data_IF_355258061109
#
_entry.id   IF_355258061109
#
_cell.length_a   1.000
_cell.length_b   1.000
_cell.length_c   1.000
_cell.angle_alpha   90.00
_cell.angle_beta   90.00
_cell.angle_gamma   90.00
#
_symmetry.space_group_name_H-M   'P 1'
#
loop_
_entity.id
_entity.type
_entity.pdbx_description
1 polymer ?
#
# COMPACT_ATOMS: atom_id res chain seq x y z
N UNK A 1 6.73 -7.37 -17.14
CA UNK A 1 5.36 -8.26 -17.44
C UNK A 1 4.44 -7.51 -17.19
N UNK A 2 3.78 -6.40 -17.43
CA UNK A 2 2.50 -5.94 -17.44
C UNK A 2 2.80 -4.75 -17.76
N UNK A 3 2.92 -4.69 -19.35
CA UNK A 3 2.81 -3.21 -20.52
C UNK A 3 1.86 -2.20 -20.20
N UNK A 4 0.30 -2.41 -19.50
CA UNK A 4 -0.49 -1.46 -18.79
C UNK A 4 -0.35 -1.08 -17.61
N UNK A 5 0.41 -1.59 -16.63
CA UNK A 5 0.89 -0.79 -15.68
C UNK A 5 1.65 0.65 -15.83
N UNK A 6 1.06 1.56 -15.43
CA UNK A 6 1.51 3.22 -15.44
C UNK A 6 1.53 3.64 -14.31
N UNK A 7 2.42 4.28 -13.84
CA UNK A 7 2.76 4.67 -12.15
C UNK A 7 2.61 5.99 -13.05
N UNK A 8 1.11 6.97 -12.95
CA UNK A 8 1.25 7.71 -13.53
C UNK A 8 0.28 8.71 -12.45
N UNK A 9 0.94 9.50 -11.68
CA UNK A 9 0.37 10.36 -10.70
C UNK A 9 0.72 12.14 -11.28
N UNK A 10 1.81 11.64 -11.91
CA UNK A 10 2.00 13.46 -12.45
C UNK A 10 1.37 14.48 -12.11
N UNK A 11 -0.08 13.91 -13.30
CA UNK A 11 -1.29 15.20 -13.84
C UNK A 11 -1.95 15.51 -12.04
N UNK A 12 -2.48 14.58 -10.96
CA UNK A 12 -3.34 15.04 -10.21
C UNK A 12 -2.18 15.83 -9.07
N UNK A 13 -0.86 15.68 -8.93
CA UNK A 13 0.00 16.70 -8.39
C UNK A 13 0.53 17.55 -8.86
N UNK A 14 0.11 18.26 -10.35
CA UNK A 14 0.39 19.01 -11.30
C UNK A 14 -0.72 20.29 -11.00
N UNK A 15 -1.94 19.55 -10.71
CA UNK A 15 -3.27 20.25 -10.31
C UNK A 15 -3.40 21.39 -8.96
N UNK A 16 -2.76 20.08 -8.34
CA UNK A 16 -2.74 20.49 -6.52
C UNK A 16 -1.65 21.44 -6.82
N UNK A 17 -0.44 21.11 -7.18
CA UNK A 17 1.05 22.01 -6.77
C UNK A 17 0.62 23.86 -7.01
N UNK A 18 -0.53 24.50 -7.74
CA UNK A 18 -0.50 25.91 -7.65
C UNK A 18 -1.35 26.32 -6.63
N UNK A 19 -1.84 25.52 -5.69
CA UNK A 19 -2.39 25.94 -4.15
C UNK A 19 -1.50 26.05 -3.20
N UNK A 20 -0.33 25.56 -3.47
CA UNK A 20 0.54 25.70 -1.98
C UNK A 20 2.20 26.23 -2.32
N UNK A 21 2.27 25.38 -3.49
CA UNK A 21 3.87 25.84 -4.09
C UNK A 21 4.35 27.48 -4.19
N UNK A 22 3.69 28.16 -4.58
CA UNK A 22 3.81 30.02 -4.77
C UNK A 22 3.87 30.26 -3.39
N UNK A 23 2.97 29.95 -2.57
CA UNK A 23 3.17 30.66 -1.13
C UNK A 23 4.17 30.15 -0.47
N UNK A 24 4.77 29.05 -0.52
CA UNK A 24 5.80 28.44 -0.06
C UNK A 24 7.23 28.71 -0.90
N UNK A 25 7.19 28.99 -1.51
CA UNK A 25 8.46 29.31 -2.53
C UNK A 25 8.55 30.97 -1.98
N UNK A 26 7.68 32.06 -2.18
CA UNK A 26 7.44 33.04 -1.90
C UNK A 26 8.04 33.55 -0.39
N UNK A 27 7.40 32.68 0.60
CA UNK A 27 7.86 32.62 2.11
C UNK A 27 9.92 32.37 2.21
N UNK A 28 10.53 31.25 1.22
CA UNK A 28 11.55 30.79 1.58
C UNK A 28 12.20 32.15 0.87
N UNK A 29 11.91 32.45 -0.19
CA UNK A 29 12.67 34.28 -1.19
C UNK A 29 12.96 34.76 0.33
N UNK A 30 11.94 35.08 1.01
CA UNK A 30 12.14 36.64 2.59
C UNK A 30 13.30 35.83 2.96
N UNK A 31 14.10 34.78 3.37
CA UNK A 31 15.30 34.20 4.18
C UNK A 31 16.41 34.59 3.52
N UNK A 32 16.78 34.37 1.96
CA UNK A 32 17.54 34.29 1.15
C UNK A 32 18.25 35.54 0.64
N UNK A 33 18.77 36.02 -0.36
CA UNK A 33 19.45 37.35 -0.89
C UNK A 33 19.61 36.68 -2.07
N UNK A 34 18.58 37.88 -3.26
CA UNK A 34 18.34 37.53 -4.67
C UNK A 34 17.29 36.58 -4.79
N UNK A 35 17.39 36.12 -6.17
CA UNK A 35 15.77 35.58 -6.64
C UNK A 35 15.50 33.81 -6.50
N UNK A 36 15.12 33.74 -5.32
CA UNK A 36 14.98 32.26 -5.37
C UNK A 36 14.42 31.51 -6.57
N UNK A 37 15.10 30.64 -7.65
CA UNK A 37 14.14 30.37 -8.57
C UNK A 37 15.18 28.55 -8.19
N UNK A 38 13.50 28.11 -8.03
CA UNK A 38 13.29 26.62 -7.78
C UNK A 38 12.39 26.06 -8.73
N UNK A 39 13.50 25.59 -9.83
CA UNK A 39 12.85 24.95 -11.42
C UNK A 39 11.82 23.21 -10.65
N UNK A 40 10.94 23.00 -11.40
CA UNK A 40 10.13 21.99 -11.28
C UNK A 40 10.76 20.61 -10.84
N UNK A 41 10.17 20.45 -9.68
CA UNK A 41 11.43 19.40 -8.81
C UNK A 41 11.46 19.70 -7.65
N UNK A 42 12.15 20.81 -7.77
CA UNK A 42 13.60 21.36 -6.40
C UNK A 42 13.11 21.41 -4.99
N UNK A 43 12.10 22.35 -5.30
CA UNK A 43 11.32 21.85 -4.23
C UNK A 43 10.64 20.97 -3.21
N UNK A 44 10.77 19.60 -3.87
CA UNK A 44 10.56 18.73 -3.59
C UNK A 44 11.60 18.13 -2.21
N UNK A 45 12.86 18.88 -2.72
CA UNK A 45 13.98 17.93 -1.84
C UNK A 45 13.62 18.48 -0.71
N UNK A 46 13.07 19.62 -0.57
CA UNK A 46 12.71 20.56 0.89
C UNK A 46 12.59 19.10 1.98
N UNK A 47 10.91 18.87 1.79
CA UNK A 47 10.46 17.48 2.46
C UNK A 47 11.53 16.43 2.82
N UNK A 48 11.87 16.32 1.51
CA UNK A 48 13.05 14.72 1.38
C UNK A 48 14.43 15.08 2.13
N UNK A 49 14.88 16.26 2.18
CA UNK A 49 16.02 16.23 3.14
C UNK A 49 15.62 15.89 4.47
N UNK A 50 14.55 17.01 4.70
CA UNK A 50 14.15 17.09 6.19
C UNK A 50 13.83 15.44 6.83
N UNK A 51 12.89 14.71 5.96
CA UNK A 51 12.73 13.84 6.17
C UNK A 51 13.62 12.17 6.53
N UNK A 52 14.80 12.69 5.54
CA UNK A 52 15.96 11.34 5.36
C UNK A 52 17.04 11.61 6.68
N UNK A 53 17.27 13.31 6.44
CA UNK A 53 18.47 13.47 6.97
C UNK A 53 18.14 13.34 8.53
N UNK A 54 16.31 13.64 8.94
CA UNK A 54 15.98 13.38 10.62
C UNK A 54 16.36 11.90 11.06
N UNK A 55 16.09 10.76 9.67
CA UNK A 55 15.97 9.43 9.83
C UNK A 55 17.56 8.99 10.23
N UNK A 56 18.47 9.57 9.31
CA UNK A 56 19.60 8.90 9.15
C UNK A 56 20.29 9.31 10.44
N UNK A 57 20.38 10.67 11.09
CA UNK A 57 20.74 11.75 12.42
C UNK A 57 19.92 11.01 13.61
N UNK A 58 18.95 10.29 13.58
CA UNK A 58 18.18 9.97 15.13
C UNK A 58 17.75 11.40 15.19
N UNK A 59 17.40 12.70 14.56
CA UNK A 59 16.68 13.84 15.39
C UNK A 59 16.06 14.92 14.10
N UNK A 60 15.56 15.13 14.85
CA UNK A 60 15.00 16.37 14.02
C UNK A 60 15.58 17.33 12.94
N UNK A 61 15.66 16.82 11.65
CA UNK A 61 16.96 17.77 10.75
C UNK A 61 16.38 19.41 10.68
N UNK A 62 17.21 20.37 11.13
CA UNK A 62 17.05 21.96 11.10
C UNK A 62 15.81 21.85 9.82
N UNK A 63 16.70 21.45 8.57
CA UNK A 63 15.96 21.03 6.95
C UNK A 63 14.19 21.83 7.27
N UNK A 64 14.14 20.67 8.55
CA UNK A 64 12.40 20.31 8.57
C UNK A 64 11.71 22.01 9.07
N UNK A 65 12.60 23.28 9.45
CA UNK A 65 12.37 24.32 9.72
C UNK A 65 12.13 25.38 8.45
N UNK A 66 12.70 24.61 7.67
CA UNK A 66 12.29 25.53 6.30
C UNK A 66 10.60 25.55 5.85
N UNK A 67 9.58 24.16 6.58
CA UNK A 67 8.77 23.85 6.29
C UNK A 67 7.88 24.28 7.03
N UNK A 68 6.53 24.97 7.23
CA UNK A 68 5.67 25.34 8.31
C UNK A 68 4.35 23.98 8.62
N UNK A 69 3.80 24.12 9.15
CA UNK A 69 2.57 22.89 9.24
C UNK A 69 2.01 22.98 8.26
N UNK A 70 2.00 24.17 7.85
CA UNK A 70 0.62 24.14 6.56
C UNK A 70 1.12 23.55 5.42
N UNK A 71 2.58 23.99 4.93
CA UNK A 71 3.49 23.22 3.77
C UNK A 71 3.36 21.86 4.23
N UNK A 72 3.62 21.36 5.26
CA UNK A 72 3.81 19.90 5.50
C UNK A 72 2.36 18.84 5.50
N UNK A 73 1.20 19.75 5.44
CA UNK A 73 0.00 19.24 4.90
C UNK A 73 -0.60 19.10 4.07
N UNK A 74 -0.11 20.47 3.14
CA UNK A 74 0.13 20.74 1.60
C UNK A 74 1.01 19.47 0.92
N UNK A 75 2.14 19.17 1.46
CA UNK A 75 3.19 18.31 0.71
C UNK A 75 2.45 16.69 1.40
N UNK A 76 1.37 16.51 2.15
CA UNK A 76 1.13 14.76 2.61
C UNK A 76 0.11 14.73 1.69
N UNK A 77 -0.32 16.04 1.77
CA UNK A 77 -1.81 15.81 0.48
C UNK A 77 -1.66 15.39 -0.91
N UNK A 78 -0.42 16.18 -1.27
CA UNK A 78 0.53 15.83 -2.45
C UNK A 78 1.08 14.35 -2.55
N UNK A 79 1.79 14.02 -0.97
CA UNK A 79 1.60 12.64 -1.46
C UNK A 79 0.60 11.00 -1.19
N UNK A 80 -0.57 11.65 -1.08
CA UNK A 80 -1.62 10.69 -0.66
C UNK A 80 -2.20 11.09 -1.82
N UNK A 81 -1.85 12.38 -3.24
CA UNK A 81 -2.80 12.17 -4.20
C UNK A 81 -1.64 11.23 -4.87
N UNK A 82 0.05 10.98 -5.24
CA UNK A 82 0.70 10.32 -5.41
C UNK A 82 0.48 8.78 -5.26
N UNK A 83 0.26 8.85 -4.40
CA UNK A 83 0.06 6.80 -4.37
C UNK A 83 -1.46 6.62 -4.46
N UNK A 84 -2.62 7.25 -4.16
CA UNK A 84 -3.55 7.32 -4.37
C UNK A 84 -4.07 6.72 -6.39
N UNK A 85 -3.72 8.03 -6.87
CA UNK A 85 -3.53 7.79 -8.46
C UNK A 85 -2.71 6.79 -9.03
N UNK A 86 -1.27 6.68 -8.55
CA UNK A 86 -0.37 5.81 -8.61
C UNK A 86 -0.07 4.16 -8.50
N UNK A 87 -0.79 4.18 -7.11
CA UNK A 87 -0.94 2.72 -6.71
C UNK A 87 -1.89 1.92 -5.88
N UNK A 88 -2.49 3.32 -5.38
CA UNK A 88 -3.75 2.38 -4.49
C UNK A 88 -5.13 2.81 -5.11
N UNK A 89 -6.27 2.80 -4.94
CA UNK A 89 -7.42 2.88 -5.06
C UNK A 89 -7.95 3.77 -6.09
N UNK A 90 -7.29 4.63 -6.76
CA UNK A 90 -7.52 5.64 -7.49
C UNK A 90 -6.82 5.02 -9.47
N UNK A 91 -5.73 4.09 -8.90
CA UNK A 91 -5.20 3.78 -10.31
C UNK A 91 -5.65 2.44 -10.96
N UNK A 92 -5.69 2.61 -12.04
CA UNK A 92 -6.62 1.58 -13.01
C UNK A 92 -6.10 0.03 -12.67
N UNK A 93 -4.90 -0.16 -13.29
CA UNK A 93 -4.18 -1.74 -13.17
C UNK A 93 -3.06 -1.73 -11.36
N UNK A 94 -2.39 -1.01 -11.09
CA UNK A 94 -2.10 -0.92 -9.95
C UNK A 94 -2.67 -1.41 -8.72
N UNK A 95 -3.87 -0.65 -8.80
CA UNK A 95 -4.58 -1.41 -7.11
C UNK A 95 -5.06 -2.39 -7.09
N UNK A 96 -4.51 -3.22 -8.37
CA UNK A 96 -5.13 -4.73 -8.56
C UNK A 96 -4.13 -6.06 -8.12
N UNK A 97 -2.91 -5.45 -8.38
CA UNK A 97 -1.61 -6.20 -8.64
C UNK A 97 -1.48 -7.41 -7.28
N UNK A 98 -2.18 -6.80 -6.43
CA UNK A 98 -1.78 -7.72 -4.80
C UNK A 98 -3.20 -7.84 -4.65
N UNK A 99 -4.09 -7.99 -5.21
CA UNK A 99 -5.49 -8.98 -4.92
C UNK A 99 -4.59 -10.63 -5.17
N UNK A 100 -4.49 -11.14 -6.19
CA UNK A 100 -3.87 -12.60 -6.22
C UNK A 100 -2.98 -13.15 -4.67
N UNK A 101 -2.08 -11.98 -4.54
CA UNK A 101 -1.14 -12.09 -3.10
C UNK A 101 -2.35 -12.17 -1.80
N UNK A 102 -3.14 -11.12 -1.63
CA UNK A 102 -4.21 -11.35 -0.42
C UNK A 102 -5.21 -12.73 -0.82
N UNK A 103 -5.58 -12.88 -1.51
CA UNK A 103 -6.09 -14.69 -1.93
C UNK A 103 -5.32 -15.69 -1.10
N UNK A 104 -4.43 -15.67 -2.06
CA UNK A 104 -3.18 -16.65 -1.54
C UNK A 104 -3.42 -16.42 0.28
N UNK A 105 -3.25 -15.48 0.67
CA UNK A 105 -3.20 -15.33 2.46
C UNK A 105 -3.92 -15.46 2.92
N UNK A 106 -4.97 -15.02 2.42
CA UNK A 106 -6.51 -14.96 3.22
C UNK A 106 -7.19 -16.91 2.78
N UNK A 107 -6.26 -17.34 2.00
CA UNK A 107 -7.01 -18.66 1.64
C UNK A 107 -5.91 -19.48 3.00
N UNK A 108 -4.61 -19.24 3.50
CA UNK A 108 -3.76 -19.54 4.32
C UNK A 108 -4.46 -19.44 5.83
N UNK A 109 -5.37 -18.28 6.18
CA UNK A 109 -5.99 -18.40 7.09
C UNK A 109 -6.98 -19.71 7.51
N UNK A 110 -8.02 -19.96 6.80
CA UNK A 110 -9.03 -20.76 6.64
C UNK A 110 -8.60 -22.35 6.65
N UNK A 111 -7.29 -22.50 6.01
CA UNK A 111 -6.82 -23.53 5.48
C UNK A 111 -5.65 -24.53 6.47
N UNK A 112 -4.38 -23.54 6.95
CA UNK A 112 -3.74 -23.90 8.02
C UNK A 112 -2.91 -24.81 7.55
N UNK A 113 -2.93 -25.63 6.47
CA UNK A 113 -1.53 -26.26 5.55
C UNK A 113 -1.38 -25.67 4.51
N UNK A 114 -0.02 -26.44 3.90
CA UNK A 114 0.78 -26.44 3.00
C UNK A 114 1.35 -27.59 1.82
N UNK A 115 2.04 -26.91 1.32
CA UNK A 115 3.15 -28.32 0.60
C UNK A 115 4.56 -28.09 1.35
N UNK A 116 5.49 -29.16 1.70
CA UNK A 116 6.53 -28.86 2.29
C UNK A 116 7.53 -29.12 1.53
N UNK A 117 9.18 -28.62 1.62
CA UNK A 117 9.90 -28.62 0.54
C UNK A 117 10.31 -29.51 -0.46
N UNK A 118 10.24 -30.81 0.08
CA UNK A 118 10.28 -32.37 -0.40
C UNK A 118 9.72 -32.46 -1.59
N UNK A 119 8.25 -31.44 -1.49
CA UNK A 119 7.15 -31.62 -2.27
C UNK A 119 6.36 -32.75 -2.25
N UNK A 120 6.05 -33.49 -1.15
CA UNK A 120 5.24 -34.64 -0.57
C UNK A 120 4.62 -34.12 0.60
N UNK A 121 5.55 -33.90 1.28
CA UNK A 121 4.64 -33.36 2.65
C UNK A 121 3.97 -32.99 3.02
N UNK A 122 2.85 -32.76 3.98
CA UNK A 122 2.25 -31.68 4.26
C UNK A 122 3.15 -30.68 5.40
N UNK A 123 3.39 -29.43 4.89
CA UNK A 123 3.46 -28.30 6.39
C UNK A 123 2.08 -27.81 6.71
N UNK A 124 3.19 -27.30 7.86
CA UNK A 124 1.95 -26.36 9.04
C UNK A 124 2.23 -25.07 8.71
N UNK A 125 1.48 -24.25 8.24
CA UNK A 125 1.62 -22.98 8.50
C UNK A 125 2.04 -22.27 9.48
N UNK A 126 3.15 -21.29 9.55
CA UNK A 126 4.08 -20.64 10.40
C UNK A 126 2.71 -19.97 11.58
N UNK A 127 2.39 -19.70 13.04
CA UNK A 127 1.76 -18.45 12.96
C UNK A 127 2.03 -17.46 13.13
N UNK A 128 3.49 -17.24 12.31
CA UNK A 128 3.68 -15.67 12.05
C UNK A 128 4.58 -16.10 10.59
N UNK A 129 3.77 -15.52 9.63
CA UNK A 129 4.25 -15.18 8.73
C UNK A 129 4.42 -13.95 8.04
N UNK A 130 5.87 -13.57 7.47
CA UNK A 130 6.62 -12.23 7.59
C UNK A 130 6.80 -11.96 6.31
N UNK A 131 6.55 -10.97 5.35
CA UNK A 131 6.53 -11.07 4.09
C UNK A 131 7.22 -9.24 4.02
N UNK A 132 8.25 -9.09 3.17
CA UNK A 132 8.55 -7.51 3.03
C UNK A 132 8.57 -7.31 2.06
N UNK A 133 8.20 -6.23 1.75
CA UNK A 133 7.62 -5.72 0.34
C UNK A 133 8.00 -3.92 0.40
N UNK A 134 7.81 -3.41 -0.95
CA UNK A 134 8.38 -2.18 -1.19
C UNK A 134 7.25 -1.04 -1.02
N UNK A 135 6.93 -0.06 -0.37
CA UNK A 135 6.13 1.16 -0.52
C UNK A 135 5.12 1.18 -1.65
N UNK A 136 5.36 0.64 -2.45
CA UNK A 136 4.31 0.73 -3.89
C UNK A 136 3.92 -0.73 -4.19
N UNK A 137 4.17 -1.76 -3.33
CA UNK A 137 3.46 -3.27 -3.16
C UNK A 137 2.32 -3.01 -1.83
N UNK A 138 3.18 -2.18 -1.10
CA UNK A 138 1.97 -1.80 0.40
C UNK A 138 1.08 -1.33 -0.07
N UNK A 139 1.04 -0.34 -0.48
CA UNK A 139 -0.09 1.07 -1.06
C UNK A 139 -1.16 0.21 -2.38
N UNK A 140 -0.54 -0.97 -3.25
CA UNK A 140 -1.14 -1.67 -3.25
C UNK A 140 -2.02 -2.64 -3.03
N UNK A 141 -1.18 -3.19 -1.60
CA UNK A 141 -1.79 -4.06 -1.14
C UNK A 141 -3.32 -3.63 0.13
N UNK A 142 -3.05 -2.21 0.58
CA UNK A 142 -4.22 -1.07 0.93
C UNK A 142 -4.97 -1.38 0.31
N UNK A 143 -4.72 -0.52 -1.02
CA UNK A 143 -5.77 -0.77 -1.95
C UNK A 143 -6.71 -2.41 -2.42
N UNK A 144 -6.11 -3.34 -2.03
CA UNK A 144 -6.87 -4.87 -2.19
C UNK A 144 -7.27 -5.04 -1.49
N UNK A 145 -7.26 -4.50 0.16
CA UNK A 145 -7.47 -5.35 1.51
C UNK A 145 -8.89 -4.92 1.72
N UNK A 146 -9.64 -3.63 0.86
CA UNK A 146 -11.01 -3.40 1.37
C UNK A 146 -10.67 -2.36 2.48
N UNK A 147 -10.51 -1.75 3.13
CA UNK A 147 -10.80 -1.13 3.90
C UNK A 147 -10.61 0.53 4.09
N UNK A 148 -10.61 1.00 2.78
CA UNK A 148 -10.67 2.09 1.87
C UNK A 148 -11.61 2.16 1.22
N UNK A 149 -12.51 1.09 0.92
CA UNK A 149 -13.46 1.00 -0.09
C UNK A 149 -14.54 1.61 -0.21
N UNK A 150 -15.07 2.55 1.01
CA UNK A 150 -16.05 4.09 1.14
C UNK A 150 -15.15 4.96 0.82
N UNK A 151 -13.88 5.47 0.05
CA UNK A 151 -13.23 6.74 0.22
C UNK A 151 -13.61 6.63 -1.29
N UNK A 152 -14.19 8.14 -0.90
CA UNK A 152 -14.34 8.70 -2.23
C UNK A 152 -12.91 9.35 -3.09
N UNK A 153 -12.86 9.48 -4.27
CA UNK A 153 -11.84 10.00 -5.06
C UNK A 153 -11.28 11.30 -4.35
N UNK A 154 -9.50 11.45 -4.43
CA UNK A 154 -8.84 12.34 -4.13
C UNK A 154 -9.22 13.54 -4.93
N UNK A 155 -9.72 14.59 -4.48
CA UNK A 155 -9.83 15.71 -4.90
C UNK A 155 -8.43 16.81 -5.53
N UNK A 156 -8.46 17.21 -6.84
CA UNK A 156 -7.08 17.73 -6.66
C UNK A 156 -6.78 19.37 -6.47
N UNK A 157 -8.34 19.96 -5.91
CA UNK A 157 -8.46 21.42 -5.65
C UNK A 157 -8.67 21.94 -4.22
N UNK A 158 -9.32 20.71 -3.29
CA UNK A 158 -8.65 20.76 -1.84
C UNK A 158 -7.97 19.92 -1.47
N UNK A 159 -7.66 19.74 0.42
CA UNK A 159 -7.38 18.77 0.69
C UNK A 159 -8.55 18.24 1.99
N UNK A 160 -9.24 17.43 1.62
CA UNK A 160 -10.52 16.98 2.47
C UNK A 160 -9.60 16.70 4.16
N UNK A 161 -10.48 16.63 5.04
CA UNK A 161 -10.22 16.87 6.29
C UNK A 161 -10.36 15.08 7.03
N UNK A 162 -11.49 14.77 6.48
CA UNK A 162 -12.26 13.34 6.89
C UNK A 162 -11.75 12.26 5.39
N UNK A 163 -10.37 12.65 4.86
CA UNK A 163 -10.30 11.31 4.01
C UNK A 163 -9.82 10.06 4.73
N UNK A 164 -10.27 9.17 4.50
CA UNK A 164 -9.87 7.75 4.77
C UNK A 164 -8.44 7.37 4.53
N UNK A 165 -8.12 7.28 3.07
CA UNK A 165 -6.59 7.30 2.41
C UNK A 165 -5.31 8.69 2.72
N UNK A 166 -4.75 8.38 3.68
CA UNK A 166 -3.29 9.13 4.02
C UNK A 166 -1.83 7.91 4.36
N UNK A 167 -1.28 8.56 2.68
CA UNK A 167 -0.31 7.37 2.56
C UNK A 167 0.58 7.74 3.97
N UNK A 168 1.17 8.66 4.58
CA UNK A 168 2.05 9.17 5.79
C UNK A 168 1.38 7.98 6.78
N UNK A 169 -0.26 7.38 7.08
CA UNK A 169 -0.72 6.57 7.76
C UNK A 169 -0.69 5.09 7.40
N UNK A 170 -0.11 4.91 6.06
CA UNK A 170 -0.19 3.50 5.30
C UNK A 170 1.32 3.08 5.15
N UNK A 171 2.22 3.96 4.58
CA UNK A 171 3.23 3.87 4.10
C UNK A 171 4.31 4.29 4.43
N UNK A 172 5.07 4.80 5.95
CA UNK A 172 6.15 5.40 6.37
C UNK A 172 6.81 4.36 6.10
N UNK A 173 8.32 4.63 6.23
CA UNK A 173 9.66 3.89 6.99
C UNK A 173 9.04 2.95 7.47
N UNK A 174 9.59 1.62 7.23
CA UNK A 174 8.39 0.30 8.11
C UNK A 174 7.27 0.28 8.25
N UNK A 175 6.58 0.89 6.96
CA UNK A 175 5.10 0.50 7.13
C UNK A 175 5.11 -0.58 7.24
N UNK A 176 3.62 -0.94 7.99
CA UNK A 176 3.24 -2.66 7.96
C UNK A 176 1.84 -2.41 8.09
N UNK A 177 1.14 -3.76 7.14
CA UNK A 177 0.06 -4.09 7.23
C UNK A 177 0.11 -5.26 8.06
N UNK A 178 -0.45 -5.86 8.99
CA UNK A 178 -1.02 -7.05 9.79
C UNK A 178 -2.28 -7.34 9.63
N UNK A 179 -2.20 -8.63 9.43
CA UNK A 179 -3.70 -9.46 9.63
C UNK A 179 -3.10 -10.82 10.54
N UNK A 180 -4.43 -10.40 11.40
CA UNK A 180 -4.42 -11.17 12.73
C UNK A 180 -5.49 -12.19 12.44
N UNK A 181 -5.74 -13.76 12.49
CA UNK A 181 -6.29 -14.44 13.03
C UNK A 181 -6.68 -15.01 14.19
N UNK A 182 -7.87 -14.35 14.61
CA UNK A 182 -8.69 -14.69 15.84
C UNK A 182 -9.54 -15.88 16.21
N UNK A 183 -9.47 -16.30 16.68
CA UNK A 183 -10.39 -17.44 17.28
C UNK A 183 -11.38 -17.21 18.63
N UNK A 184 -12.29 -16.75 18.40
CA UNK A 184 -13.44 -16.40 19.20
C UNK A 184 -15.05 -17.21 19.42
N UNK A 185 -14.84 -17.92 20.18
CA UNK A 185 -16.13 -18.50 20.80
C UNK A 185 -16.39 -19.06 19.22
N UNK A 186 -15.65 -20.39 19.30
CA UNK A 186 -15.91 -21.59 18.07
C UNK A 186 -15.79 -21.25 16.65
N UNK A 187 -15.58 -18.87 16.33
CA UNK A 187 -15.63 -18.85 15.14
C UNK A 187 -13.93 -18.40 14.77
N UNK A 188 -13.95 -18.01 13.40
CA UNK A 188 -12.33 -17.34 12.85
C UNK A 188 -13.03 -16.50 12.49
N UNK A 189 -11.92 -15.49 13.24
CA UNK A 189 -11.97 -13.56 12.94
C UNK A 189 -10.80 -13.43 11.97
N UNK A 190 -10.87 -12.50 10.96
CA UNK A 190 -9.85 -11.52 10.41
C UNK A 190 -9.97 -10.55 10.86
N UNK A 191 -7.91 -9.80 11.59
CA UNK A 191 -8.52 -8.39 11.85
C UNK A 191 -6.98 -7.54 11.08
N UNK A 192 -7.36 -6.39 10.11
CA UNK A 192 -6.60 -5.48 9.69
C UNK A 192 -6.08 -4.63 10.79
N UNK A 193 -4.42 -4.83 10.51
CA UNK A 193 -4.18 -3.39 11.27
C UNK A 193 -2.98 -2.78 10.25
N UNK A 194 -3.19 -1.43 10.14
CA UNK A 194 -2.13 -0.62 9.39
C UNK A 194 -1.18 -0.03 10.13
N UNK A 195 -0.38 0.02 10.81
CA UNK A 195 0.65 0.77 11.36
C UNK A 195 0.24 0.46 13.05
N UNK A 196 -0.02 -0.62 13.34
CA UNK A 196 -0.57 -0.44 14.56
C UNK A 196 -2.15 -0.68 15.14
N UNK A 197 -2.72 0.53 13.98
CA UNK A 197 -4.29 0.79 14.05
C UNK A 197 -4.89 -0.13 13.73
N UNK A 198 -6.37 -0.53 14.12
CA UNK A 198 -6.95 -1.11 13.18
C UNK A 198 -7.87 -0.47 12.45
N UNK A 199 -7.83 -1.01 10.76
CA UNK A 199 -8.59 -0.75 10.48
C UNK A 199 -9.95 -1.74 9.42
N UNK A 200 -11.25 -1.14 9.80
CA UNK A 200 -11.96 -2.19 9.29
C UNK A 200 -12.55 -2.01 8.12
N UNK A 201 -13.06 -3.70 7.99
CA UNK A 201 -13.38 -3.10 6.45
C UNK A 201 -14.89 -2.87 6.34
N UNK A 202 -15.26 -1.94 5.54
CA UNK A 202 -16.82 -1.69 5.65
C UNK A 202 -17.73 -2.45 5.33
N UNK A 203 -17.37 -3.41 4.57
CA UNK A 203 -18.79 -4.41 4.63
C UNK A 203 -18.81 -5.89 5.21
N UNK A 204 -17.27 -5.70 6.48
CA UNK A 204 -17.44 -6.81 6.99
C UNK A 204 -16.61 -6.42 8.54
N UNK A 205 -17.33 -5.85 9.44
CA UNK A 205 -17.17 -5.67 10.98
C UNK A 205 -17.50 -5.99 12.11
N UNK A 206 -18.67 -7.31 11.72
CA UNK A 206 -18.90 -7.66 13.28
C UNK A 206 -18.50 -8.40 13.98
N UNK A 207 -17.36 -8.48 13.82
CA UNK A 207 -16.68 -9.46 15.04
C UNK A 207 -16.27 -8.81 15.88
N UNK A 208 -15.90 -10.09 16.81
CA UNK A 208 -15.10 -8.80 18.18
C UNK A 208 -14.02 -7.96 17.26
N UNK A 209 -13.79 -6.71 18.27
CA UNK A 209 -12.62 -5.87 17.63
C UNK A 209 -12.58 -5.16 16.21
N UNK A 210 -14.08 -5.13 15.85
CA UNK A 210 -14.16 -4.73 15.07
C UNK A 210 -13.16 -5.50 13.39
N UNK A 211 -13.72 -7.21 13.91
CA UNK A 211 -13.12 -8.30 12.66
C UNK A 211 -14.20 -8.57 11.86
N UNK A 212 -13.76 -9.09 10.83
CA UNK A 212 -14.47 -9.74 9.88
C UNK A 212 -14.27 -11.82 9.95
N UNK A 213 -15.51 -12.24 10.29
CA UNK A 213 -15.19 -13.63 9.76
C UNK A 213 -14.25 -14.08 8.59
N UNK A 214 -13.51 -14.67 8.43
CA UNK A 214 -12.59 -15.72 7.99
C UNK A 214 -13.11 -15.67 6.60
N UNK A 215 -14.47 -16.73 6.62
CA UNK A 215 -14.81 -17.29 5.39
C UNK A 215 -15.75 -15.80 5.03
N UNK A 216 -16.21 -14.72 5.40
CA UNK A 216 -16.71 -13.42 5.07
C UNK A 216 -15.77 -12.92 4.02
N UNK A 217 -14.92 -12.64 4.55
CA UNK A 217 -13.60 -11.86 3.99
C UNK A 217 -13.13 -12.78 3.20
N UNK A 218 -12.78 -13.83 3.08
CA UNK A 218 -12.42 -14.32 2.12
C UNK A 218 -12.76 -14.63 1.00
N UNK A 219 -14.64 -14.49 0.66
CA UNK A 219 -15.72 -14.75 0.19
C UNK A 219 -15.23 -13.26 -0.78
N UNK A 220 -15.24 -12.06 0.14
CA UNK A 220 -14.93 -10.92 -0.71
C UNK A 220 -13.82 -10.54 -1.39
N UNK A 221 -12.81 -11.41 -0.77
CA UNK A 221 -11.15 -11.32 -1.64
C UNK A 221 -11.36 -12.11 -2.76
N UNK A 222 -11.91 -13.04 -2.60
CA UNK A 222 -12.07 -13.91 -3.97
C UNK A 222 -13.46 -13.50 -5.29
N UNK A 223 -14.17 -12.80 -4.71
CA UNK A 223 -14.94 -11.95 -5.43
C UNK A 223 -13.99 -10.89 -6.56
N UNK A 224 -13.44 -9.65 -5.13
CA UNK A 224 -12.68 -9.30 -6.24
C UNK A 224 -11.30 -9.63 -6.96
N UNK A 225 -10.91 -10.85 -6.59
CA UNK A 225 -9.80 -11.73 -7.57
C UNK A 225 -10.95 -12.20 -9.09
N UNK A 226 -11.95 -12.55 -9.07
CA UNK A 226 -12.80 -12.92 -9.77
C UNK A 226 -12.98 -11.37 -11.06
N UNK A 227 -13.50 -9.99 -10.23
CA UNK A 227 -13.83 -9.00 -10.93
C UNK A 227 -12.13 -8.85 -12.10
N UNK A 228 -11.20 -8.68 -11.15
CA UNK A 228 -10.02 -8.48 -11.99
C UNK A 228 -9.88 -9.24 -13.49
N UNK A 229 -10.54 -10.58 -13.40
CA UNK A 229 -9.94 -11.45 -14.72
C UNK A 229 -8.71 -12.05 -14.78
N UNK A 230 -7.78 -11.91 -15.72
CA UNK A 230 -6.75 -12.73 -16.08
C UNK A 230 -5.41 -11.69 -16.01
N UNK A 231 -4.39 -11.83 -15.27
CA UNK A 231 -3.42 -10.91 -15.88
C UNK A 231 -2.99 -10.19 -16.78
N UNK A 232 -2.97 -11.91 -17.94
CA UNK A 232 -2.63 -10.94 -19.64
C UNK A 232 -3.96 -10.50 -19.90
N UNK A 233 -4.92 -10.17 -19.35
CA UNK A 233 -6.23 -9.59 -19.98
C UNK A 233 -5.75 -8.07 -19.27
N UNK A 234 -5.68 -8.10 -17.73
CA UNK A 234 -5.28 -6.81 -17.05
C UNK A 234 -4.25 -6.46 -17.39
N UNK A 235 -3.25 -6.34 -17.65
CA UNK A 235 -1.93 -6.21 -18.36
C UNK A 235 -1.88 -5.94 -20.11
N UNK A 236 -2.29 -6.70 -20.68
CA UNK A 236 -2.44 -6.50 -22.16
C UNK A 236 -0.68 -7.21 -22.49
N UNK A 237 -0.52 -8.49 -21.64
CA UNK A 237 0.70 -8.92 -21.68
C UNK A 237 0.48 -10.25 -22.21
N UNK A 238 1.12 -10.30 -23.63
CA UNK A 238 1.08 -10.90 -25.23
C UNK A 238 2.85 -11.82 -24.78
N UNK A 239 3.70 -11.66 -24.16
CA UNK A 239 5.04 -12.72 -23.86
C UNK A 239 4.80 -14.00 -24.08
N UNK A 240 5.25 -14.92 -24.45
CA UNK A 240 5.14 -16.21 -24.59
C UNK A 240 5.33 -17.10 -23.37
N UNK A 241 5.77 -16.59 -22.27
CA UNK A 241 6.25 -16.58 -21.18
C UNK A 241 5.18 -16.75 -19.76
N UNK A 242 3.72 -15.33 -20.11
CA UNK A 242 3.33 -15.12 -19.45
C UNK A 242 1.96 -15.86 -18.79
N UNK A 243 2.13 -16.14 -17.55
CA UNK A 243 1.36 -16.94 -16.62
C UNK A 243 -0.05 -16.98 -17.18
N UNK A 244 -0.88 -17.81 -17.72
CA UNK A 244 -2.44 -17.75 -18.25
C UNK A 244 -3.12 -17.94 -16.50
N UNK A 245 -2.80 -18.26 -15.60
CA UNK A 245 -3.04 -18.41 -14.04
C UNK A 245 -1.93 -17.92 -13.15
N UNK A 246 -2.05 -16.85 -12.81
CA UNK A 246 -1.43 -16.00 -11.64
C UNK A 246 -1.81 -16.63 -10.44
N UNK A 247 -0.56 -17.55 -9.69
CA UNK A 247 -1.05 -18.47 -8.59
C UNK A 247 -0.49 -17.43 -7.17
N UNK A 248 -0.74 -16.23 -7.42
CA UNK A 248 -0.60 -15.30 -6.58
C UNK A 248 0.72 -15.46 -5.48
N UNK A 249 0.82 -15.36 -4.13
CA UNK A 249 2.03 -15.71 -3.61
C UNK A 249 2.13 -17.75 -3.04
N UNK A 250 2.51 -17.97 -4.25
CA UNK A 250 2.64 -19.48 -4.26
C UNK A 250 3.55 -20.01 -2.94
N UNK A 251 4.77 -18.85 -3.02
CA UNK A 251 5.59 -19.63 -1.67
C UNK A 251 4.32 -19.36 -0.22
N UNK A 252 3.52 -18.74 -0.21
CA UNK A 252 2.95 -19.61 1.17
C UNK A 252 2.11 -21.21 0.96
N UNK A 253 2.13 -21.23 0.37
CA UNK A 253 1.45 -22.41 0.09
C UNK A 253 2.30 -23.30 -0.38
N UNK A 254 3.24 -23.49 -1.12
CA UNK A 254 4.47 -24.79 -2.15
C UNK A 254 5.91 -24.15 -1.72
N UNK A 255 6.49 -24.71 -0.90
CA UNK A 255 7.51 -24.57 -0.18
C UNK A 255 8.60 -25.41 -1.25
N UNK A 256 8.43 -25.88 -2.06
CA UNK A 256 9.38 -26.92 -3.24
C UNK A 256 9.68 -26.04 -4.18
N UNK A 257 9.48 -25.09 -4.20
CA UNK A 257 9.75 -24.47 -5.45
C UNK A 257 11.21 -23.54 -5.85
N UNK A 258 11.66 -23.77 -7.01
CA UNK A 258 13.21 -24.10 -7.25
C UNK A 258 13.73 -22.34 -7.16
N UNK A 259 12.50 -21.10 -6.73
CA UNK A 259 13.48 -19.91 -6.42
C UNK A 259 13.36 -19.50 -5.16
N UNK A 260 12.95 -20.80 -3.83
CA UNK A 260 12.48 -21.00 -2.87
C UNK A 260 14.09 -21.13 -2.20
N UNK A 261 14.65 -20.61 -1.28
CA UNK A 261 15.67 -20.79 -0.05
C UNK A 261 15.59 -21.32 1.58
N UNK A 262 15.51 -22.28 2.10
CA UNK A 262 15.04 -22.41 3.20
C UNK A 262 16.77 -21.34 3.70
N UNK A 263 16.11 -20.39 4.75
CA UNK A 263 17.49 -20.22 5.56
C UNK A 263 17.57 -20.39 6.93
N UNK A 264 18.43 -21.49 7.69
CA UNK A 264 18.66 -21.82 8.77
C UNK A 264 18.96 -20.87 9.50
N UNK A 265 19.07 -20.15 10.72
CA UNK A 265 19.26 -19.22 11.73
C UNK A 265 20.96 -19.84 11.91
#
# INVERSE_FOLDING_TARGET
>A
MCPTFVDDYGRQQAQWQPRWLPAFKARLSQYISGDLQLEDGQWNDFAYICGFESQIRGRLSPFCDTLTDADLAAYEYQQDLRYWYGHGPGAAVSSRMMVPFLDALVKRFSEGRGVGPDGTSAFAVPKLLMNFLNDGQLNQLAAAIGVFDEQQPLPTDRMPEDRLWRSSRISPMRGTIAFERLNCRNETYIRIRINEAVYPVPSCQDGPGRSCRVADYAKYVGDKLAAIGSFAQLCNATAPGTPSQVQGASFLTNLNQKHLKIIHP
#
